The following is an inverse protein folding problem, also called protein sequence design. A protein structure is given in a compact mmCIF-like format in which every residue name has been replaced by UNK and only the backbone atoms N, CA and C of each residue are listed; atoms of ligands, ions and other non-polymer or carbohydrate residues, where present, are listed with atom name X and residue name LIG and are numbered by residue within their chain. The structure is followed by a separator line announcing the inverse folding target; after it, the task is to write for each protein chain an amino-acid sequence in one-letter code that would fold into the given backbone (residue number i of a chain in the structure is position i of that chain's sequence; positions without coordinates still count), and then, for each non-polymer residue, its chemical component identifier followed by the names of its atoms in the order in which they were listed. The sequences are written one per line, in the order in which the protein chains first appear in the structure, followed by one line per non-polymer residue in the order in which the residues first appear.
data_IF_817649646313
#
_entry.id   IF_817649646313
#
_cell.length_a   1.000
_cell.length_b   1.000
_cell.length_c   1.000
_cell.angle_alpha   90.00
_cell.angle_beta   90.00
_cell.angle_gamma   90.00
#
_symmetry.space_group_name_H-M   'P 1'
#
loop_
_entity.id
_entity.type
_entity.pdbx_description
1 polymer ?
#
# COMPACT_ATOMS: atom_id res chain seq x y z
N UNK A 1 66.63 -42.90 -52.70
CA UNK A 1 65.25 -42.08 -52.31
C UNK A 1 65.07 -41.56 -50.77
N UNK A 2 66.85 -41.29 -50.26
CA UNK A 2 66.66 -39.39 -50.05
C UNK A 2 65.41 -39.06 -48.98
N UNK A 3 65.63 -38.25 -47.35
CA UNK A 3 67.09 -37.29 -47.76
C UNK A 3 66.70 -36.79 -45.98
N UNK A 4 67.56 -36.51 -45.00
CA UNK A 4 67.87 -35.37 -44.16
C UNK A 4 66.46 -34.63 -43.42
N UNK A 5 67.69 -34.37 -42.31
CA UNK A 5 67.46 -33.08 -41.57
C UNK A 5 66.23 -32.78 -41.04
N UNK A 6 66.24 -32.42 -39.60
CA UNK A 6 67.03 -31.24 -38.63
C UNK A 6 65.14 -30.39 -37.78
N UNK A 7 65.21 -30.73 -36.64
CA UNK A 7 64.69 -29.33 -36.12
C UNK A 7 63.33 -28.56 -36.07
N UNK A 8 62.94 -28.06 -34.93
CA UNK A 8 62.37 -27.29 -34.00
C UNK A 8 60.96 -27.50 -34.54
N UNK A 9 59.83 -26.52 -33.60
CA UNK A 9 59.99 -25.42 -32.57
C UNK A 9 59.04 -26.03 -31.40
N UNK A 10 59.87 -25.35 -30.09
CA UNK A 10 58.70 -25.18 -29.31
C UNK A 10 57.57 -23.76 -29.60
N UNK A 11 56.51 -23.86 -29.27
CA UNK A 11 55.43 -23.28 -29.69
C UNK A 11 55.17 -22.60 -28.08
N UNK A 12 55.65 -21.67 -27.18
CA UNK A 12 54.66 -21.00 -25.81
C UNK A 12 53.75 -20.53 -26.55
N UNK A 13 52.81 -20.34 -25.40
CA UNK A 13 51.46 -20.38 -25.36
C UNK A 13 52.17 -18.56 -25.46
N UNK A 14 51.54 -17.85 -26.18
CA UNK A 14 51.39 -16.21 -26.57
C UNK A 14 50.23 -15.93 -25.44
N UNK A 15 50.66 -15.90 -23.77
CA UNK A 15 49.31 -15.49 -23.15
C UNK A 15 49.43 -13.83 -23.61
N UNK A 16 48.36 -13.64 -24.20
CA UNK A 16 47.94 -12.05 -24.14
C UNK A 16 47.45 -11.60 -23.23
N UNK A 17 48.67 -10.59 -22.53
CA UNK A 17 49.16 -10.09 -21.96
C UNK A 17 47.79 -8.38 -21.78
N UNK A 18 46.57 -8.46 -21.08
CA UNK A 18 45.57 -7.84 -21.55
C UNK A 18 46.34 -6.67 -20.62
N UNK A 19 46.61 -5.43 -20.78
CA UNK A 19 47.19 -4.57 -19.53
C UNK A 19 45.68 -4.23 -18.38
N UNK A 20 47.28 -4.53 -17.23
CA UNK A 20 46.45 -3.76 -15.75
C UNK A 20 45.56 -2.29 -16.50
N UNK A 21 44.52 -2.12 -16.73
CA UNK A 21 43.61 -1.06 -16.52
C UNK A 21 43.33 -1.39 -15.28
N UNK A 22 43.24 0.53 -14.61
CA UNK A 22 43.36 0.35 -13.29
C UNK A 22 41.42 0.29 -13.18
N UNK A 23 41.13 -0.39 -12.70
CA UNK A 23 39.66 -0.76 -12.54
C UNK A 23 38.90 0.27 -11.77
N UNK A 24 38.29 1.02 -12.84
CA UNK A 24 37.11 2.38 -12.39
C UNK A 24 36.15 1.69 -11.45
N UNK A 25 35.76 2.48 -10.64
CA UNK A 25 34.89 1.63 -9.96
C UNK A 25 33.53 1.84 -10.71
N UNK A 26 33.18 1.18 -10.77
CA UNK A 26 31.44 1.03 -11.21
C UNK A 26 30.64 1.78 -10.28
N UNK A 27 29.68 3.27 -10.85
CA UNK A 27 28.92 3.77 -10.17
C UNK A 27 27.91 3.03 -9.24
N UNK A 28 27.91 3.00 -8.41
CA UNK A 28 26.93 2.22 -7.47
C UNK A 28 25.97 2.46 -7.65
N UNK A 29 24.85 1.88 -8.01
CA UNK A 29 23.77 2.08 -8.51
C UNK A 29 23.20 2.51 -7.05
N UNK A 30 22.53 3.93 -7.64
CA UNK A 30 22.00 5.16 -6.73
C UNK A 30 20.79 4.19 -6.46
N UNK A 31 20.66 3.70 -5.03
CA UNK A 31 19.25 3.24 -4.52
C UNK A 31 18.24 4.18 -4.73
N UNK A 32 17.14 3.90 -5.93
CA UNK A 32 16.30 4.93 -5.91
C UNK A 32 15.47 4.89 -4.64
N UNK A 33 15.78 5.64 -3.54
CA UNK A 33 14.66 5.85 -2.08
C UNK A 33 13.34 6.12 -3.41
N UNK A 34 12.46 5.23 -2.74
CA UNK A 34 10.83 5.00 -2.50
C UNK A 34 10.92 6.58 -1.58
N UNK A 35 9.69 7.70 -2.17
CA UNK A 35 9.14 8.46 -1.48
C UNK A 35 8.60 8.44 -0.30
N UNK A 36 8.81 8.67 0.73
CA UNK A 36 8.21 8.43 2.16
C UNK A 36 7.04 8.71 2.39
N UNK A 37 6.07 7.75 2.61
CA UNK A 37 4.71 8.79 2.98
C UNK A 37 4.35 9.56 3.52
N UNK A 38 3.32 10.36 3.23
CA UNK A 38 3.22 11.64 4.35
C UNK A 38 2.36 11.00 5.62
N UNK A 39 2.64 11.89 6.33
CA UNK A 39 2.02 11.73 7.72
C UNK A 39 0.78 12.80 7.54
N UNK A 40 -0.33 11.88 7.53
CA UNK A 40 -1.28 12.90 7.63
C UNK A 40 -2.09 12.59 8.74
N UNK A 41 -2.81 13.45 9.93
CA UNK A 41 -3.13 13.25 10.97
C UNK A 41 -4.63 12.28 10.71
N UNK A 42 -5.49 12.04 11.93
CA UNK A 42 -6.23 11.05 11.43
C UNK A 42 -7.33 12.10 12.11
N UNK A 43 -8.37 11.68 10.91
CA UNK A 43 -10.01 12.61 11.14
C UNK A 43 -10.35 12.31 12.73
N UNK A 44 -11.69 13.18 12.71
CA UNK A 44 -12.80 13.13 14.32
C UNK A 44 -13.13 11.99 14.05
N UNK A 45 -13.41 11.59 15.08
CA UNK A 45 -14.50 9.79 15.74
C UNK A 45 -15.57 10.29 14.46
N UNK A 46 -16.36 9.14 14.38
CA UNK A 46 -17.58 9.36 13.93
C UNK A 46 -18.74 8.38 14.71
N UNK A 47 -19.78 8.94 15.12
CA UNK A 47 -20.63 8.61 15.95
C UNK A 47 -21.50 8.09 15.17
N UNK A 48 -21.68 8.41 14.03
CA UNK A 48 -23.19 7.72 13.13
C UNK A 48 -24.16 9.61 13.08
N UNK A 49 -23.53 10.27 12.65
CA UNK A 49 -24.35 12.00 12.42
C UNK A 49 -24.19 11.60 10.90
N UNK A 50 -25.64 11.39 10.48
CA UNK A 50 -25.72 11.63 8.95
C UNK A 50 -25.21 12.81 8.10
N UNK A 51 -25.06 14.02 8.83
CA UNK A 51 -24.77 14.92 8.41
C UNK A 51 -23.00 15.19 8.13
N UNK A 52 -22.64 14.42 8.75
CA UNK A 52 -21.12 14.50 8.40
C UNK A 52 -20.46 13.10 7.83
N UNK A 53 -21.45 11.90 7.75
CA UNK A 53 -20.97 10.79 7.13
C UNK A 53 -20.44 11.02 6.00
N UNK A 54 -20.71 11.71 5.13
CA UNK A 54 -20.21 11.54 3.87
C UNK A 54 -18.73 12.35 3.53
N UNK A 55 -18.46 13.21 4.58
CA UNK A 55 -17.07 14.15 4.96
C UNK A 55 -16.04 13.11 5.38
N UNK A 56 -16.57 12.32 6.44
CA UNK A 56 -15.90 11.32 7.16
C UNK A 56 -15.37 10.29 6.54
N UNK A 57 -16.05 9.67 5.28
CA UNK A 57 -15.37 8.44 4.26
C UNK A 57 -14.70 9.41 3.77
N UNK A 58 -14.73 10.55 2.79
CA UNK A 58 -14.42 10.97 2.27
C UNK A 58 -12.68 11.22 2.51
N UNK A 59 -12.53 11.84 4.03
CA UNK A 59 -11.47 11.69 4.39
C UNK A 59 -10.80 10.55 4.33
N UNK A 60 -10.95 9.46 5.01
CA UNK A 60 -10.48 7.96 5.65
C UNK A 60 -10.12 7.80 3.78
N UNK A 61 -11.09 7.86 2.49
CA UNK A 61 -10.06 7.23 1.36
C UNK A 61 -8.94 8.23 1.08
N UNK A 62 -8.59 9.57 1.44
CA UNK A 62 -8.24 10.37 0.82
C UNK A 62 -6.63 10.14 1.62
N UNK A 63 -6.70 9.61 2.52
CA UNK A 63 -6.10 9.70 3.75
C UNK A 63 -5.23 8.04 3.39
N UNK A 64 -6.19 7.22 2.86
CA UNK A 64 -5.78 5.51 2.12
C UNK A 64 -4.86 5.87 1.06
N UNK A 65 -5.41 6.68 0.45
CA UNK A 65 -4.75 6.40 -1.06
C UNK A 65 -3.19 7.30 -0.78
N UNK A 66 -3.09 8.42 -0.01
CA UNK A 66 -2.37 8.72 -0.14
C UNK A 66 -0.88 8.30 1.48
N UNK A 67 -1.50 6.81 1.39
CA UNK A 67 -0.64 5.88 2.05
C UNK A 67 -0.16 4.54 2.00
N UNK A 68 -0.57 4.23 0.48
CA UNK A 68 -0.71 2.76 -0.09
C UNK A 68 0.01 1.59 0.63
N UNK A 69 0.84 1.72 1.08
CA UNK A 69 1.93 0.98 2.03
C UNK A 69 1.75 0.65 3.42
N UNK A 70 1.19 1.75 4.31
CA UNK A 70 0.34 1.40 5.58
C UNK A 70 -0.66 0.62 5.42
N UNK A 71 -1.68 1.24 4.24
CA UNK A 71 -2.77 0.54 3.95
C UNK A 71 -3.11 -0.28 2.68
N UNK A 72 -2.09 -1.39 2.66
CA UNK A 72 -1.71 -2.37 1.90
C UNK A 72 -2.53 -3.41 1.32
N UNK A 73 -3.76 -3.60 2.50
CA UNK A 73 -4.37 -4.82 2.65
C UNK A 73 -5.44 -4.33 3.34
N UNK A 74 -7.12 -5.15 3.25
CA UNK A 74 -8.70 -4.74 4.08
C UNK A 74 -8.11 -4.79 4.93
N UNK A 75 -7.60 -5.79 5.87
CA UNK A 75 -7.56 -5.47 7.30
C UNK A 75 -6.89 -4.49 7.99
N UNK A 76 -5.66 -4.01 7.21
CA UNK A 76 -5.23 -2.83 8.05
C UNK A 76 -6.35 -1.39 7.64
N UNK A 77 -7.35 -1.46 6.41
CA UNK A 77 -7.83 -0.44 6.13
C UNK A 77 -9.18 -0.61 7.26
N UNK A 78 -9.80 -1.90 7.31
CA UNK A 78 -10.97 -1.73 8.58
C UNK A 78 -10.54 -1.68 9.88
N UNK A 79 -9.21 -2.10 10.19
CA UNK A 79 -8.79 -1.79 11.54
C UNK A 79 -8.49 0.00 11.98
N UNK A 80 -8.24 0.66 10.56
CA UNK A 80 -7.78 1.97 10.85
C UNK A 80 -9.52 2.91 10.62
N UNK A 81 -10.29 2.10 9.78
CA UNK A 81 -12.02 2.65 9.89
C UNK A 81 -12.39 2.18 11.25
N UNK A 82 -12.43 1.28 11.93
CA UNK A 82 -13.07 0.69 12.90
C UNK A 82 -12.06 1.76 14.28
N UNK A 83 -10.88 1.62 14.45
CA UNK A 83 -10.61 2.87 15.06
C UNK A 83 -11.34 4.32 15.00
N UNK A 84 -11.54 4.65 13.82
CA UNK A 84 -12.09 5.79 13.94
C UNK A 84 -13.77 6.25 14.17
N UNK A 85 -14.50 4.99 14.11
CA UNK A 85 -15.62 4.53 15.06
C UNK A 85 -16.26 4.93 16.14
N UNK A 86 -17.23 5.59 16.68
CA UNK A 86 -18.00 5.58 18.25
C UNK A 86 -18.88 5.16 18.46
N UNK A 87 -19.78 4.88 19.27
CA UNK A 87 -21.65 4.91 19.40
C UNK A 87 -22.04 3.93 18.27
N UNK A 88 -23.11 3.72 18.25
CA UNK A 88 -24.06 3.02 17.18
C UNK A 88 -23.02 2.42 15.81
N UNK A 89 -22.53 3.44 14.92
CA UNK A 89 -21.56 2.59 13.79
C UNK A 89 -20.41 1.76 14.35
N UNK A 90 -19.90 2.04 15.81
CA UNK A 90 -19.02 0.78 16.70
C UNK A 90 -19.97 -0.46 17.07
N UNK A 91 -20.62 -0.25 17.31
CA UNK A 91 -21.57 -1.44 17.61
C UNK A 91 -22.18 -2.57 16.71
N UNK A 92 -22.71 -1.64 15.73
CA UNK A 92 -23.14 -2.13 14.44
C UNK A 92 -22.00 -2.90 13.58
N UNK A 93 -20.68 -2.34 13.39
CA UNK A 93 -19.30 -3.08 13.48
C UNK A 93 -19.02 -4.34 14.07
N UNK A 94 -19.12 -4.41 14.99
CA UNK A 94 -18.99 -5.72 16.11
C UNK A 94 -20.04 -6.21 15.61
N UNK A 95 -21.33 -6.29 15.58
CA UNK A 95 -22.58 -6.82 15.42
C UNK A 95 -21.47 -7.40 13.87
N UNK A 96 -21.12 -6.80 12.86
CA UNK A 96 -21.00 -7.57 11.71
C UNK A 96 -19.75 -8.67 11.52
N UNK A 97 -18.82 -7.95 12.83
CA UNK A 97 -17.95 -9.49 13.26
C UNK A 97 -18.54 -10.37 13.94
N UNK A 98 -18.78 -10.29 14.64
CA UNK A 98 -19.90 -11.28 15.88
C UNK A 98 -20.37 -12.48 15.09
N UNK A 99 -21.35 -11.58 14.14
CA UNK A 99 -21.49 -12.84 13.06
C UNK A 99 -21.32 -13.36 11.77
N UNK A 100 -20.01 -12.86 11.89
CA UNK A 100 -18.79 -13.75 10.61
C UNK A 100 -19.40 -13.24 9.32
N UNK A 101 -20.07 -11.39 9.34
CA UNK A 101 -19.95 -11.53 7.55
C UNK A 101 -19.29 -11.24 7.11
N UNK A 102 -19.28 -11.33 5.69
CA UNK A 102 -18.66 -11.23 4.65
C UNK A 102 -18.40 -9.58 4.25
N UNK A 103 -19.71 -8.89 4.96
CA UNK A 103 -19.04 -7.08 4.58
C UNK A 103 -17.96 -6.41 5.16
N UNK A 104 -17.45 -7.22 6.85
CA UNK A 104 -16.84 -6.85 7.92
C UNK A 104 -15.36 -7.56 7.28
N UNK A 105 -15.43 -7.97 6.47
CA UNK A 105 -14.35 -8.60 5.87
C UNK A 105 -13.30 -7.92 4.37
N UNK A 106 -14.18 -6.98 3.70
CA UNK A 106 -13.37 -5.95 2.60
C UNK A 106 -14.24 -4.32 3.09
N UNK A 107 -12.71 -4.04 2.80
CA UNK A 107 -12.92 -2.25 3.25
C UNK A 107 -14.13 -1.36 2.39
N UNK A 108 -14.45 -1.82 1.15
CA UNK A 108 -15.08 -1.15 -0.11
C UNK A 108 -16.34 -1.71 0.54
N UNK A 109 -17.12 -3.03 0.71
CA UNK A 109 -18.33 -3.57 1.55
C UNK A 109 -18.71 -3.03 2.76
N UNK A 110 -17.37 -2.67 3.59
CA UNK A 110 -17.71 -2.21 4.86
C UNK A 110 -18.22 -0.44 4.71
N UNK A 111 -17.31 -0.18 3.94
CA UNK A 111 -17.66 1.56 3.66
C UNK A 111 -19.31 1.71 3.24
N UNK A 112 -19.72 0.49 2.04
CA UNK A 112 -20.89 1.03 1.07
C UNK A 112 -21.92 0.52 2.74
N UNK A 113 -21.85 -0.53 3.66
CA UNK A 113 -22.98 -0.41 4.03
C UNK A 113 -22.61 0.05 5.45
N UNK A 114 -21.54 0.77 6.10
CA UNK A 114 -21.98 2.06 6.62
C UNK A 114 -22.84 3.56 6.54
N UNK A 115 -22.06 3.20 5.01
CA UNK A 115 -23.15 4.61 4.35
C UNK A 115 -24.50 4.25 3.98
N UNK A 116 -24.91 3.38 3.69
CA UNK A 116 -26.15 2.92 3.64
C UNK A 116 -27.29 3.03 4.39
N UNK A 117 -26.08 2.87 5.66
CA UNK A 117 -27.61 3.07 7.60
C UNK A 117 -27.06 4.15 7.56
N UNK A 118 -25.84 5.05 7.34
CA UNK A 118 -25.80 6.18 8.19
C UNK A 118 -26.05 7.58 7.17
N UNK A 119 -26.04 7.21 6.25
CA UNK A 119 -25.93 8.66 5.01
C UNK A 119 -27.44 8.50 4.66
N UNK A 120 -28.36 9.03 5.50
CA UNK A 120 -29.86 9.15 4.95
C UNK A 120 -30.49 10.72 5.60
N UNK A 121 -30.62 11.48 4.37
CA UNK A 121 -31.49 12.90 5.03
C UNK A 121 -31.74 13.12 6.21
N UNK A 122 -31.56 13.82 6.66
CA UNK A 122 -32.36 14.34 8.23
C UNK A 122 -33.80 14.47 7.85
N UNK A 123 -34.64 13.45 8.05
CA UNK A 123 -35.88 13.92 8.07
C UNK A 123 -36.29 15.45 8.79
N UNK A 124 -36.09 15.95 8.11
CA UNK A 124 -36.62 17.24 8.89
C UNK A 124 -38.29 16.71 9.33
N UNK A 125 -37.88 16.85 11.05
CA UNK A 125 -39.31 17.18 11.34
C UNK A 125 -39.87 18.28 11.35
N UNK A 126 -40.82 18.43 10.09
CA UNK A 126 -41.31 19.98 10.03
C UNK A 126 -42.64 18.95 11.21
N UNK A 127 -42.31 19.25 12.67
CA UNK A 127 -43.66 19.24 13.23
C UNK A 127 -44.07 21.26 12.55
N UNK A 128 -45.22 20.90 11.85
CA UNK A 128 -45.80 22.32 11.11
C UNK A 128 -47.20 21.68 12.34
N UNK A 129 -47.65 23.08 12.88
CA UNK A 129 -49.19 23.13 13.53
C UNK A 129 -49.15 23.41 14.88
#
# INVERSE_FOLDING_TARGET
MNQLSVQIAQSSLTQVQVPAQPAEPVPSVSSARVPDEPNIPPPNKYSGNPETCRNFFTQIQLIIEAQPRRFSNDSAKIAYVASLLEGPPLSYLNALLEQESPVARSYSRLCAELKRVYDHPVRGWASGG
#
